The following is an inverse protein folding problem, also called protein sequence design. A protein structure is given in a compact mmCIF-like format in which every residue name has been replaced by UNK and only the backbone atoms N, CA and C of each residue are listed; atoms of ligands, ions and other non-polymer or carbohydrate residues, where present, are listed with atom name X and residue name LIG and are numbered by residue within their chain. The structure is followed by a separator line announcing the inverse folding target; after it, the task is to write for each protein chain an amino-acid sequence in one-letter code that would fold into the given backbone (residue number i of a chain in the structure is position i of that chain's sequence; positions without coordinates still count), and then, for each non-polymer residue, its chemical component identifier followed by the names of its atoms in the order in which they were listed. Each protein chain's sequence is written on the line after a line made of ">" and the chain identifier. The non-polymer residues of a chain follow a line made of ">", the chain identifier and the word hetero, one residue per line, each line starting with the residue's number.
data_IF_263727269009
#
_entry.id   IF_263727269009
#
_cell.length_a   1.000
_cell.length_b   1.000
_cell.length_c   1.000
_cell.angle_alpha   90.00
_cell.angle_beta   90.00
_cell.angle_gamma   90.00
#
_symmetry.space_group_name_H-M   'P 1'
#
loop_
_entity.id
_entity.type
_entity.pdbx_description
1 polymer ?
#
# COMPACT_ATOMS: atom_id res chain seq x y z
N UNK A 1 -1.68 -2.11 -4.64
CA UNK A 1 -0.96 -1.60 -5.44
C UNK A 1 -1.68 -1.75 -7.69
N UNK A 2 -0.68 -2.52 -7.79
CA UNK A 2 -0.97 -3.24 -9.21
C UNK A 2 -2.97 -3.07 -9.23
N UNK A 3 -3.37 -3.92 -8.19
CA UNK A 3 -4.75 -4.56 -8.65
C UNK A 3 -5.61 -3.59 -8.83
N UNK A 4 -5.20 -1.99 -7.79
CA UNK A 4 -6.44 -1.03 -7.89
C UNK A 4 -5.72 -0.10 -9.21
N UNK A 5 -4.75 0.23 -9.67
CA UNK A 5 -4.54 0.59 -10.85
C UNK A 5 -5.49 0.42 -12.05
N UNK A 6 -5.31 -1.81 -12.37
CA UNK A 6 -5.99 -2.14 -13.34
C UNK A 6 -7.21 -1.93 -13.24
N UNK A 7 -7.98 -1.61 -11.91
CA UNK A 7 -9.51 -1.58 -12.11
C UNK A 7 -9.89 0.12 -12.22
N UNK A 8 -8.89 1.03 -11.86
CA UNK A 8 -9.18 2.28 -12.04
C UNK A 8 -8.74 2.93 -13.50
N UNK A 9 -7.27 1.86 -14.09
CA UNK A 9 -7.05 2.97 -15.56
C UNK A 9 -7.89 2.58 -16.48
N UNK A 10 -7.52 3.88 -17.46
CA UNK A 10 -7.89 3.85 -18.61
C UNK A 10 -7.22 2.34 -19.92
N UNK A 11 -8.09 2.25 -20.71
CA UNK A 11 -8.10 0.78 -21.37
C UNK A 11 -6.51 1.16 -22.04
N UNK A 12 -6.32 1.72 -22.40
CA UNK A 12 -4.72 2.24 -22.98
C UNK A 12 -3.44 1.62 -21.43
N UNK A 13 -3.48 2.32 -20.51
CA UNK A 13 -2.73 2.35 -19.64
C UNK A 13 -2.49 1.16 -18.95
N UNK A 14 -3.79 0.16 -18.94
CA UNK A 14 -3.99 -0.68 -18.58
C UNK A 14 -3.53 -2.04 -19.25
N UNK A 15 -3.47 -1.71 -20.47
CA UNK A 15 -2.45 -2.46 -21.53
C UNK A 15 -1.18 -2.83 -20.96
N UNK A 16 -1.02 -1.29 -21.27
CA UNK A 16 0.99 -0.87 -21.10
C UNK A 16 0.99 -1.50 -19.33
N UNK A 17 0.58 -1.47 -18.53
CA UNK A 17 0.93 -1.79 -17.43
C UNK A 17 0.73 -3.32 -17.49
N UNK A 18 -0.48 -4.58 -18.30
CA UNK A 18 -0.02 -5.74 -18.17
C UNK A 18 1.52 -6.21 -19.36
N UNK A 19 1.59 -5.78 -20.04
CA UNK A 19 2.93 -6.19 -21.57
C UNK A 19 3.74 -5.81 -20.60
N UNK A 20 4.25 -4.90 -19.26
CA UNK A 20 5.51 -4.28 -18.69
C UNK A 20 5.60 -5.46 -17.55
N UNK A 21 4.65 -6.05 -17.09
CA UNK A 21 4.10 -7.26 -16.21
C UNK A 21 4.42 -8.62 -16.77
N UNK A 22 4.02 -8.91 -17.36
CA UNK A 22 4.06 -9.86 -18.68
C UNK A 22 5.79 -10.05 -19.17
N UNK A 23 6.50 -9.15 -19.43
CA UNK A 23 7.59 -9.31 -19.79
C UNK A 23 8.34 -9.92 -18.67
N UNK A 24 8.38 -9.83 -17.19
CA UNK A 24 9.07 -10.22 -16.02
C UNK A 24 10.59 -9.58 -16.30
N UNK A 25 10.43 -8.58 -16.78
CA UNK A 25 11.78 -7.50 -17.13
C UNK A 25 12.55 -6.94 -15.61
N UNK A 26 13.95 -7.02 -15.77
CA UNK A 26 14.55 -6.50 -15.04
C UNK A 26 15.12 -4.86 -15.19
N UNK A 27 14.64 -4.26 -16.77
CA UNK A 27 14.98 -2.76 -16.90
C UNK A 27 14.31 -1.44 -16.25
N UNK A 28 15.50 -1.02 -16.39
CA UNK A 28 14.72 0.06 -14.87
C UNK A 28 13.57 0.79 -15.45
N UNK A 29 13.84 0.92 -16.72
CA UNK A 29 13.03 2.26 -17.25
C UNK A 29 11.78 1.99 -17.73
N UNK A 30 11.53 0.44 -18.07
CA UNK A 30 10.25 -0.40 -18.28
C UNK A 30 9.58 -0.48 -16.55
N UNK A 31 10.24 -0.70 -15.75
CA UNK A 31 9.76 -0.62 -13.92
C UNK A 31 9.56 0.80 -13.60
N UNK A 32 10.43 2.02 -14.20
CA UNK A 32 9.83 3.38 -14.02
C UNK A 32 8.31 3.99 -14.63
N UNK A 33 7.93 3.04 -15.84
CA UNK A 33 7.43 2.93 -16.55
C UNK A 33 6.26 2.93 -15.73
N UNK A 34 6.21 1.55 -15.27
CA UNK A 34 5.02 0.87 -14.52
C UNK A 34 4.37 1.35 -13.42
N UNK A 35 5.64 2.44 -12.80
CA UNK A 35 5.35 2.86 -11.27
C UNK A 35 5.14 4.33 -11.59
N UNK A 36 4.73 4.95 -12.61
CA UNK A 36 4.69 6.17 -13.30
C UNK A 36 3.44 5.71 -13.75
N UNK A 37 2.55 4.99 -14.20
CA UNK A 37 1.37 4.82 -14.77
C UNK A 37 0.87 4.41 -13.05
N UNK A 38 0.87 3.40 -12.10
CA UNK A 38 0.35 3.31 -10.72
C UNK A 38 0.75 4.39 -9.89
N UNK A 39 1.15 5.63 -10.35
CA UNK A 39 1.14 6.74 -9.59
C UNK A 39 0.48 7.80 -10.34
N UNK A 40 -0.04 7.74 -11.42
CA UNK A 40 -0.81 8.48 -12.25
C UNK A 40 -2.44 7.97 -11.91
N UNK A 41 -2.59 6.81 -11.18
CA UNK A 41 -3.81 6.67 -10.93
C UNK A 41 -4.11 6.39 -9.08
N UNK A 42 -3.49 7.16 -8.76
CA UNK A 42 -3.05 7.50 -7.36
C UNK A 42 -2.89 5.62 -6.10
N UNK A 43 -2.81 4.77 -7.06
CA UNK A 43 -2.27 3.19 -6.18
C UNK A 43 -1.48 3.04 -5.32
N UNK A 44 -0.76 4.39 -4.92
CA UNK A 44 0.16 4.24 -4.01
C UNK A 44 -0.63 4.88 -2.89
N UNK A 45 -0.87 5.81 -2.71
CA UNK A 45 -1.67 6.57 -1.71
C UNK A 45 -2.42 5.60 -1.52
N UNK A 46 -3.37 5.35 -2.49
CA UNK A 46 -4.90 4.17 -2.23
C UNK A 46 -3.89 2.79 -0.98
N UNK A 47 -2.79 2.45 -1.03
CA UNK A 47 -2.54 1.46 -0.87
C UNK A 47 -1.36 2.10 0.58
N UNK A 48 -1.45 2.80 1.07
CA UNK A 48 -1.29 4.11 2.44
C UNK A 48 -2.24 3.95 3.20
N UNK A 49 -3.02 4.70 2.06
CA UNK A 49 -4.30 4.79 3.33
C UNK A 49 -4.90 3.42 3.61
N UNK A 50 -5.29 2.20 2.80
CA UNK A 50 -5.75 0.82 3.17
C UNK A 50 -4.78 0.44 4.30
N UNK A 51 -3.48 0.66 4.21
CA UNK A 51 -2.53 0.08 5.05
C UNK A 51 -2.78 0.83 6.65
N UNK A 52 -3.27 2.47 6.91
CA UNK A 52 -3.92 2.63 7.86
C UNK A 52 -4.95 2.14 8.30
N UNK A 53 -5.80 2.17 7.85
CA UNK A 53 -6.99 1.90 8.13
C UNK A 53 -7.36 0.75 8.59
N UNK A 54 -6.34 -0.38 7.78
CA UNK A 54 -6.29 -1.68 8.62
C UNK A 54 -5.85 -1.96 9.97
N UNK A 55 -4.37 -0.78 10.46
CA UNK A 55 -3.66 -0.93 11.63
C UNK A 55 -4.82 0.21 12.21
N UNK A 56 -5.75 1.24 12.27
CA UNK A 56 -6.45 1.52 13.31
C UNK A 56 -7.60 0.76 13.69
N UNK A 57 -7.84 0.53 12.39
CA UNK A 57 -9.13 -1.13 12.78
C UNK A 57 -9.01 -1.79 13.88
N UNK A 58 -7.75 -2.86 13.23
CA UNK A 58 -7.43 -3.70 14.86
C UNK A 58 -6.95 -3.24 16.06
N UNK A 59 -6.49 -1.87 15.88
CA UNK A 59 -6.07 -1.24 17.00
C UNK A 59 -7.29 -0.98 17.87
N UNK A 60 -8.68 -0.46 17.28
CA UNK A 60 -9.55 -0.44 18.23
C UNK A 60 -10.54 -1.47 18.69
N UNK A 61 -10.09 -2.82 18.25
CA UNK A 61 -10.60 -3.75 18.40
C UNK A 61 -9.56 -4.14 19.97
N UNK A 62 -8.11 -4.55 19.54
CA UNK A 62 -7.19 -4.83 20.78
C UNK A 62 -7.41 -3.52 21.89
N UNK A 63 -7.90 -2.47 21.68
CA UNK A 63 -7.80 -1.96 22.52
C UNK A 63 -9.00 -1.57 23.84
N UNK A 64 -9.56 -2.61 23.26
CA UNK A 64 -11.43 -2.37 24.40
C UNK A 64 -10.26 -4.10 25.21
N UNK A 65 -9.48 -5.23 24.83
CA UNK A 65 -9.07 -6.24 25.49
C UNK A 65 -8.31 -5.85 26.30
N UNK A 66 -7.07 -5.32 25.51
CA UNK A 66 -5.94 -4.91 26.67
C UNK A 66 -6.25 -3.79 27.63
N UNK A 67 -6.14 -4.74 29.06
CA UNK A 67 -5.69 -3.38 30.56
C UNK A 67 -4.50 -2.46 29.94
N UNK A 68 -4.60 -1.22 30.14
CA UNK A 68 -3.82 -0.22 30.39
C UNK A 68 -2.60 -0.65 30.89
N UNK A 69 -1.02 -0.85 29.95
CA UNK A 69 -0.22 -0.89 30.19
C UNK A 69 1.01 -0.91 29.89
N UNK A 70 2.39 -0.62 29.98
CA UNK A 70 3.60 -0.57 29.22
C UNK A 70 3.84 -0.85 28.04
N UNK A 71 3.48 -2.28 28.39
CA UNK A 71 3.24 -3.02 27.15
C UNK A 71 2.40 -2.99 26.18
N UNK A 72 1.29 -2.58 26.37
CA UNK A 72 0.23 -1.99 25.12
C UNK A 72 0.33 -1.01 24.54
N UNK A 73 1.27 -0.09 25.51
CA UNK A 73 1.56 1.49 24.80
C UNK A 73 3.08 1.08 23.74
N UNK A 74 3.52 0.18 23.76
CA UNK A 74 4.75 -0.88 22.82
C UNK A 74 4.29 -0.91 21.92
N UNK A 75 3.00 -1.63 21.86
CA UNK A 75 2.30 -2.68 20.80
C UNK A 75 1.66 -1.43 20.11
N UNK A 76 1.25 -0.94 20.44
CA UNK A 76 0.08 0.48 19.67
C UNK A 76 1.73 1.39 18.91
N UNK A 77 2.54 1.82 19.37
CA UNK A 77 3.80 2.24 18.94
C UNK A 77 4.40 1.27 17.85
N UNK A 78 4.37 0.23 17.90
CA UNK A 78 4.91 -0.21 16.93
C UNK A 78 4.07 -0.80 15.61
N UNK A 79 3.00 -0.78 16.48
CA UNK A 79 1.77 -1.17 15.13
C UNK A 79 1.71 0.49 14.22
N UNK A 80 1.78 1.45 14.51
CA UNK A 80 1.86 2.30 14.48
C UNK A 80 2.96 3.03 13.19
N UNK A 81 4.09 2.68 13.78
CA UNK A 81 5.61 2.83 12.95
C UNK A 81 5.49 2.01 11.83
N UNK A 82 4.82 0.89 11.94
CA UNK A 82 5.14 -0.36 10.65
C UNK A 82 4.19 0.79 9.43
N UNK A 83 2.98 0.93 9.53
CA UNK A 83 2.35 1.60 8.67
C UNK A 83 2.65 4.09 8.10
N UNK A 84 3.78 3.73 9.46
CA UNK A 84 4.16 5.68 8.72
C UNK A 84 4.88 5.59 8.53
N UNK A 85 6.39 4.55 8.55
CA UNK A 85 7.71 4.65 7.93
C UNK A 85 7.81 5.38 6.66
N UNK A 86 8.80 6.45 6.87
CA UNK A 86 9.44 6.39 4.99
C UNK A 86 10.60 5.81 4.61
N UNK A 87 10.25 5.22 3.38
CA UNK A 87 11.00 4.19 2.98
C UNK A 87 11.85 5.37 1.50
#
# INVERSE_FOLDING_TARGET
>A
MIIHTLKQADPHDKEKLLEILKMHTSDQKLREDAINVMQKYGSIDYAKQFARNLVQQSWKEVDQILLPSPAKEKLKAFAEYLVERKI
#
